data_IF_562139187168
#
_entry.id   IF_562139187168
#
_cell.length_a   1.000
_cell.length_b   1.000
_cell.length_c   1.000
_cell.angle_alpha   90.00
_cell.angle_beta   90.00
_cell.angle_gamma   90.00
#
_symmetry.space_group_name_H-M   'P 1'
#
loop_
_entity.id
_entity.type
_entity.pdbx_description
1 polymer ?
#
# COMPACT_ATOMS: atom_id res chain seq x y z
N UNK A 1 1.92 -46.32 -15.85
CA UNK A 1 0.69 -47.39 -16.51
C UNK A 1 -0.44 -46.79 -15.71
N UNK A 2 -1.96 -46.66 -16.77
CA UNK A 2 -3.07 -46.76 -16.43
C UNK A 2 -3.02 -45.16 -16.42
N UNK A 3 -4.28 -44.41 -17.42
CA UNK A 3 -5.01 -44.79 -18.38
C UNK A 3 -6.04 -43.27 -18.13
N UNK A 4 -5.90 -42.60 -18.98
CA UNK A 4 -7.06 -42.12 -20.04
C UNK A 4 -8.11 -41.93 -20.25
N UNK A 5 -9.09 -40.61 -19.79
CA UNK A 5 -9.89 -40.41 -20.92
C UNK A 5 -11.38 -41.09 -20.36
N UNK A 6 -12.31 -40.37 -20.55
CA UNK A 6 -12.50 -39.20 -21.94
C UNK A 6 -13.32 -37.63 -21.58
N UNK A 7 -13.23 -36.90 -22.63
CA UNK A 7 -13.82 -35.62 -22.83
C UNK A 7 -15.31 -36.12 -23.22
N UNK A 8 -16.24 -34.74 -22.69
CA UNK A 8 -17.51 -34.84 -23.84
C UNK A 8 -17.70 -33.23 -24.49
N UNK A 9 -18.00 -32.88 -25.41
CA UNK A 9 -18.17 -32.11 -26.37
C UNK A 9 -19.76 -31.54 -26.51
N UNK A 10 -20.42 -30.50 -26.37
CA UNK A 10 -21.78 -30.29 -26.44
C UNK A 10 -21.78 -28.95 -26.63
N UNK A 11 -22.39 -28.54 -28.27
CA UNK A 11 -22.41 -28.00 -28.65
C UNK A 11 -24.34 -27.17 -28.94
N UNK A 12 -24.25 -26.21 -28.23
CA UNK A 12 -25.81 -25.39 -28.65
C UNK A 12 -26.31 -24.43 -29.19
N UNK A 13 -26.13 -23.79 -30.13
CA UNK A 13 -27.20 -22.51 -31.00
C UNK A 13 -28.05 -22.50 -30.70
N UNK A 14 -28.88 -21.44 -30.75
CA UNK A 14 -30.30 -20.72 -31.66
C UNK A 14 -30.30 -19.78 -30.91
N UNK A 15 -30.31 -18.54 -31.11
CA UNK A 15 -30.68 -18.16 -33.05
C UNK A 15 -31.24 -16.54 -32.60
N UNK A 16 -31.23 -15.66 -33.01
CA UNK A 16 -31.20 -14.31 -33.20
C UNK A 16 -32.98 -13.88 -33.31
N UNK A 17 -33.46 -12.57 -33.05
CA UNK A 17 -34.89 -12.30 -34.02
C UNK A 17 -34.48 -10.48 -33.73
N UNK A 18 -33.97 -9.88 -34.70
CA UNK A 18 -34.51 -8.68 -35.64
C UNK A 18 -36.13 -8.31 -34.97
N UNK A 19 -36.25 -7.22 -34.33
CA UNK A 19 -37.22 -6.66 -35.18
C UNK A 19 -37.59 -4.89 -35.55
N UNK A 20 -37.25 -4.68 -36.83
CA UNK A 20 -36.95 -3.21 -37.32
C UNK A 20 -38.90 -2.77 -36.65
N UNK A 21 -38.55 -1.16 -36.84
CA UNK A 21 -40.01 -0.46 -37.34
C UNK A 21 -39.70 0.63 -36.58
N UNK A 22 -39.53 1.63 -37.77
CA UNK A 22 -40.06 2.38 -38.87
C UNK A 22 -41.17 3.20 -38.49
N UNK A 23 -40.52 4.61 -39.00
CA UNK A 23 -41.32 5.94 -39.00
C UNK A 23 -42.53 6.32 -38.50
N UNK A 24 -43.18 7.34 -38.41
CA UNK A 24 -43.32 8.88 -39.13
C UNK A 24 -43.42 9.95 -38.63
N UNK A 25 -43.54 10.90 -39.43
CA UNK A 25 -43.60 12.66 -39.61
C UNK A 25 -44.74 13.09 -38.97
N UNK A 26 -44.48 14.29 -38.64
CA UNK A 26 -45.93 15.17 -39.19
C UNK A 26 -45.48 16.56 -37.73
N UNK A 27 -45.82 17.66 -38.36
CA UNK A 27 -45.38 18.52 -39.00
C UNK A 27 -46.42 19.83 -38.37
N UNK A 28 -46.03 21.24 -38.55
CA UNK A 28 -46.81 22.13 -38.79
C UNK A 28 -47.17 23.12 -37.11
N UNK A 29 -46.64 24.07 -36.62
CA UNK A 29 -46.40 25.73 -37.05
C UNK A 29 -46.64 27.00 -36.21
N UNK A 30 -45.67 27.74 -37.18
CA UNK A 30 -46.16 29.19 -36.83
C UNK A 30 -45.82 29.71 -35.03
N UNK A 31 -44.73 30.78 -35.21
CA UNK A 31 -44.84 31.93 -34.78
C UNK A 31 -44.89 33.00 -33.90
N UNK A 32 -43.29 33.53 -33.64
CA UNK A 32 -43.90 34.38 -32.06
C UNK A 32 -42.67 34.94 -32.19
N UNK A 33 -42.55 36.29 -32.60
CA UNK A 33 -41.52 37.42 -32.78
C UNK A 33 -40.41 37.68 -31.72
N UNK A 34 -38.73 37.72 -31.57
CA UNK A 34 -38.14 38.76 -30.91
C UNK A 34 -38.18 39.02 -29.29
N UNK A 35 -36.88 38.59 -29.27
CA UNK A 35 -36.05 39.11 -27.99
C UNK A 35 -34.74 38.73 -28.55
N UNK A 36 -33.80 39.55 -29.17
CA UNK A 36 -32.32 39.45 -29.32
C UNK A 36 -31.46 40.04 -28.38
N UNK A 37 -31.05 39.17 -26.82
CA UNK A 37 -30.43 39.24 -26.20
C UNK A 37 -28.92 38.65 -26.37
N UNK A 38 -28.06 40.02 -27.20
CA UNK A 38 -26.59 39.86 -27.10
C UNK A 38 -25.72 38.98 -26.14
N UNK A 39 -26.29 37.49 -25.80
CA UNK A 39 -25.20 36.99 -25.19
C UNK A 39 -23.78 36.88 -25.92
N UNK A 40 -22.91 37.71 -25.16
CA UNK A 40 -21.70 37.63 -25.58
C UNK A 40 -20.95 36.09 -25.16
N UNK A 41 -19.82 35.89 -25.96
CA UNK A 41 -19.20 34.33 -25.69
C UNK A 41 -18.91 34.29 -24.27
N UNK A 42 -19.66 33.64 -23.89
CA UNK A 42 -19.18 32.99 -22.55
C UNK A 42 -17.98 32.42 -22.77
N UNK A 43 -17.28 32.62 -22.53
CA UNK A 43 -15.61 32.14 -22.75
C UNK A 43 -15.59 30.97 -21.35
N UNK A 44 -15.65 29.61 -22.06
CA UNK A 44 -15.41 28.44 -21.07
C UNK A 44 -13.98 28.77 -21.35
N UNK A 45 -13.63 29.22 -19.71
CA UNK A 45 -12.15 29.42 -19.17
C UNK A 45 -11.81 27.71 -18.70
N UNK A 46 -10.76 27.31 -19.44
CA UNK A 46 -10.28 25.86 -19.23
C UNK A 46 -10.33 25.56 -17.63
N UNK A 47 -10.71 24.36 -17.58
CA UNK A 47 -10.47 24.25 -15.72
C UNK A 47 -8.90 25.05 -15.70
N UNK A 48 -7.82 24.47 -16.19
CA UNK A 48 -6.32 25.00 -15.72
C UNK A 48 -6.41 26.04 -15.39
N UNK A 49 -7.16 27.40 -15.75
CA UNK A 49 -6.61 28.71 -15.85
C UNK A 49 -7.45 29.59 -14.79
N UNK A 50 -7.55 28.99 -13.62
CA UNK A 50 -8.44 29.69 -12.64
C UNK A 50 -6.95 30.37 -11.56
N UNK A 51 -7.48 31.18 -11.01
CA UNK A 51 -6.47 31.47 -9.69
C UNK A 51 -5.96 30.19 -8.91
N UNK A 52 -6.81 29.50 -8.58
CA UNK A 52 -7.04 28.34 -7.73
C UNK A 52 -5.75 27.24 -8.54
N UNK A 53 -6.21 26.94 -9.07
CA UNK A 53 -5.34 25.99 -10.52
C UNK A 53 -3.82 26.33 -9.99
N UNK A 54 -3.92 28.00 -10.59
CA UNK A 54 -2.52 28.23 -10.71
C UNK A 54 -1.97 28.26 -9.14
N UNK A 55 -2.47 28.35 -7.91
CA UNK A 55 -2.08 28.05 -6.85
C UNK A 55 -1.40 26.65 -6.73
N UNK A 56 -2.42 25.68 -7.25
CA UNK A 56 -2.09 24.47 -7.06
C UNK A 56 -0.86 24.26 -7.88
N UNK A 57 -0.73 24.54 -9.12
CA UNK A 57 0.22 24.38 -10.05
C UNK A 57 1.81 24.96 -9.19
N UNK A 58 1.67 25.72 -8.71
CA UNK A 58 3.02 26.71 -8.36
C UNK A 58 3.09 25.93 -7.19
N UNK A 59 2.47 25.67 -6.10
CA UNK A 59 3.01 24.33 -5.14
C UNK A 59 3.13 23.24 -5.34
N UNK A 60 2.65 22.22 -6.48
CA UNK A 60 2.59 21.28 -7.25
C UNK A 60 4.50 21.28 -7.65
N UNK A 61 4.52 22.41 -8.53
CA UNK A 61 5.89 22.61 -9.31
C UNK A 61 7.08 22.61 -8.20
N UNK A 62 6.99 23.50 -6.74
CA UNK A 62 7.45 23.91 -5.85
C UNK A 62 8.32 22.16 -5.40
N UNK A 63 7.12 21.64 -4.54
CA UNK A 63 7.07 20.53 -4.14
C UNK A 63 8.17 19.54 -5.24
N UNK A 64 8.15 19.28 -6.69
CA UNK A 64 8.75 18.87 -7.64
C UNK A 64 9.99 19.19 -7.74
N UNK A 65 10.36 19.98 -7.71
CA UNK A 65 11.74 20.80 -7.62
C UNK A 65 12.23 20.30 -6.21
N UNK A 66 11.96 20.27 -5.28
CA UNK A 66 12.82 20.13 -3.94
C UNK A 66 12.66 18.79 -3.74
N UNK A 67 11.78 17.65 -4.38
CA UNK A 67 11.88 15.85 -4.06
C UNK A 67 12.33 15.49 -4.89
N UNK A 68 12.67 15.74 -6.48
CA UNK A 68 12.65 15.26 -7.29
C UNK A 68 14.97 15.48 -7.27
N UNK A 69 15.35 15.92 -6.89
CA UNK A 69 17.03 16.09 -6.52
C UNK A 69 17.36 14.71 -5.43
N UNK A 70 16.67 14.65 -4.36
CA UNK A 70 16.47 13.56 -3.85
C UNK A 70 16.35 12.75 -4.24
N UNK A 71 15.30 12.36 -4.86
CA UNK A 71 14.63 11.21 -5.36
C UNK A 71 15.26 10.48 -6.51
N UNK A 72 16.26 11.72 -7.35
CA UNK A 72 17.16 10.97 -8.36
C UNK A 72 18.54 10.30 -7.38
N UNK A 73 18.68 11.03 -6.25
CA UNK A 73 20.39 10.12 -5.57
C UNK A 73 19.82 9.04 -4.89
N UNK A 74 18.71 9.27 -4.76
CA UNK A 74 18.81 7.67 -3.90
C UNK A 74 17.83 6.71 -5.04
N UNK A 75 17.85 6.74 -6.05
CA UNK A 75 17.37 6.38 -7.31
C UNK A 75 16.05 5.68 -7.26
N UNK A 76 14.98 6.63 -6.94
CA UNK A 76 13.55 6.50 -6.71
C UNK A 76 12.87 6.75 -7.88
N UNK A 77 12.61 6.12 -8.44
CA UNK A 77 11.24 6.62 -9.63
C UNK A 77 9.93 6.91 -8.91
N UNK A 78 9.01 6.42 -7.71
CA UNK A 78 7.90 6.43 -7.04
C UNK A 78 7.79 6.84 -6.09
N UNK A 79 7.19 8.33 -5.76
CA UNK A 79 7.59 9.17 -4.74
C UNK A 79 6.04 9.92 -4.56
N UNK A 80 5.84 10.63 -3.26
CA UNK A 80 4.57 11.29 -2.87
C UNK A 80 5.14 12.98 -3.66
N UNK A 81 4.69 13.57 -4.13
CA UNK A 81 5.06 14.91 -4.71
C UNK A 81 3.43 16.08 -3.44
N UNK A 82 2.90 15.47 -3.61
CA UNK A 82 1.69 16.67 -2.57
C UNK A 82 0.75 16.23 -1.68
N UNK A 83 0.55 16.27 -0.80
CA UNK A 83 -0.11 15.57 0.47
C UNK A 83 -1.21 16.75 0.82
N UNK A 84 -2.16 17.01 0.80
CA UNK A 84 -2.99 17.88 0.69
C UNK A 84 -2.42 19.65 1.35
N UNK A 85 -1.52 19.99 0.60
CA UNK A 85 -0.22 21.15 0.95
C UNK A 85 -1.31 21.95 1.11
N UNK A 86 -2.09 22.64 0.20
CA UNK A 86 -3.31 23.56 0.38
C UNK A 86 -4.81 22.55 0.79
N UNK A 87 -4.70 23.61 2.07
CA UNK A 87 -6.61 23.15 2.38
C UNK A 87 -7.70 22.46 1.11
N UNK A 88 -7.63 23.58 -0.22
CA UNK A 88 -8.83 24.20 -0.57
C UNK A 88 -8.55 22.40 -1.65
N UNK A 89 -7.24 21.87 -1.96
CA UNK A 89 -7.16 21.07 -2.27
C UNK A 89 -6.51 19.82 -1.89
N UNK A 90 -7.50 18.89 -1.28
CA UNK A 90 -7.55 18.08 -0.39
C UNK A 90 -7.28 16.66 -1.24
N UNK A 91 -5.75 16.44 -1.71
CA UNK A 91 -5.43 15.20 -2.60
C UNK A 91 -4.46 14.79 -2.23
N UNK A 92 -3.96 13.64 -1.98
CA UNK A 92 -2.60 13.05 -2.83
C UNK A 92 -2.02 12.98 -4.21
N UNK A 93 -0.72 13.39 -4.40
CA UNK A 93 -0.27 13.17 -5.69
C UNK A 93 1.03 12.39 -5.57
N UNK A 94 1.04 11.24 -5.86
CA UNK A 94 1.94 10.27 -6.40
C UNK A 94 2.53 9.47 -7.53
N UNK A 95 3.81 10.18 -8.02
CA UNK A 95 4.61 9.63 -8.63
C UNK A 95 5.05 8.20 -9.07
N UNK A 96 4.47 7.78 -10.34
CA UNK A 96 5.06 6.32 -10.71
C UNK A 96 5.43 6.11 -11.91
N UNK A 97 7.09 6.86 -11.69
CA UNK A 97 7.88 6.96 -13.17
C UNK A 97 7.11 7.78 -14.24
N UNK A 98 6.25 7.81 -15.16
CA UNK A 98 5.99 8.49 -15.97
C UNK A 98 4.25 8.43 -15.69
N UNK A 99 3.64 7.77 -14.60
CA UNK A 99 1.98 8.02 -14.04
C UNK A 99 2.05 8.60 -12.70
N UNK A 100 1.00 9.10 -13.01
CA UNK A 100 0.70 9.81 -11.66
C UNK A 100 -0.47 9.34 -11.25
N UNK A 101 -0.65 8.98 -9.60
CA UNK A 101 -1.58 8.77 -8.96
C UNK A 101 -2.37 9.61 -8.15
N UNK A 102 -3.48 10.01 -8.31
CA UNK A 102 -3.91 11.31 -7.63
C UNK A 102 -4.71 10.58 -6.59
N UNK A 103 -5.24 10.79 -5.77
CA UNK A 103 -5.98 10.21 -4.57
C UNK A 103 -6.72 11.30 -3.67
N UNK A 104 -8.14 11.41 -3.68
CA UNK A 104 -8.86 12.31 -3.19
C UNK A 104 -8.96 12.54 -2.06
N UNK A 105 -9.05 12.88 -0.58
CA UNK A 105 -9.13 13.02 0.56
C UNK A 105 -10.51 13.22 0.56
N UNK A 106 -11.45 12.70 1.22
CA UNK A 106 -12.86 12.56 1.57
C UNK A 106 -13.01 14.43 1.92
N UNK A 107 -13.76 14.82 1.79
CA UNK A 107 -13.54 16.74 2.05
C UNK A 107 -14.59 16.51 2.90
N UNK A 108 -14.34 17.59 4.17
CA UNK A 108 -15.35 17.74 5.21
C UNK A 108 -16.83 17.63 4.64
N UNK A 109 -17.85 17.32 5.80
CA UNK A 109 -19.34 17.79 5.56
C UNK A 109 -19.52 18.70 4.87
N UNK A 110 -18.43 20.07 5.35
CA UNK A 110 -18.97 20.98 5.42
C UNK A 110 -18.44 22.34 4.12
N UNK A 111 -17.98 21.54 3.54
CA UNK A 111 -17.57 21.72 2.53
C UNK A 111 -18.49 21.16 1.24
N UNK A 112 -18.91 22.56 0.64
CA UNK A 112 -20.21 22.17 -1.02
C UNK A 112 -19.61 21.19 -1.90
N UNK A 113 -20.01 19.98 -2.36
CA UNK A 113 -19.88 19.33 -3.22
C UNK A 113 -19.13 19.25 -4.42
N UNK A 114 -19.97 21.23 -4.94
CA UNK A 114 -20.21 21.49 -6.39
C UNK A 114 -18.25 21.91 -6.51
N UNK A 115 -18.13 22.64 -5.18
CA UNK A 115 -16.90 23.06 -4.81
C UNK A 115 -15.58 22.44 -5.31
N UNK A 116 -15.89 20.81 -4.40
CA UNK A 116 -15.11 19.97 -4.09
C UNK A 116 -14.69 19.78 -5.38
N UNK A 117 -15.92 19.01 -6.61
CA UNK A 117 -15.79 18.63 -7.50
C UNK A 117 -15.19 19.34 -8.62
N UNK A 118 -15.26 20.51 -8.61
CA UNK A 118 -14.63 21.71 -9.45
C UNK A 118 -12.56 21.39 -9.45
N UNK A 119 -12.66 21.85 -7.75
CA UNK A 119 -11.30 21.57 -7.19
C UNK A 119 -10.33 20.10 -7.70
N UNK A 120 -11.28 19.23 -8.08
CA UNK A 120 -10.80 18.14 -8.31
C UNK A 120 -10.63 18.02 -9.87
N UNK A 121 -11.12 19.01 -10.70
CA UNK A 121 -10.90 18.62 -12.04
C UNK A 121 -10.08 19.93 -12.00
N UNK A 122 -9.66 20.85 -11.38
CA UNK A 122 -8.71 21.55 -11.87
C UNK A 122 -7.33 21.24 -11.17
N UNK A 123 -7.05 19.89 -10.61
CA UNK A 123 -5.72 19.21 -10.21
C UNK A 123 -5.95 18.38 -11.24
N UNK A 124 -6.63 17.64 -11.70
CA UNK A 124 -6.59 16.88 -13.21
C UNK A 124 -5.92 17.32 -14.30
N UNK A 125 -6.09 18.55 -14.55
CA UNK A 125 -6.05 19.64 -15.29
C UNK A 125 -4.95 20.36 -15.64
N UNK A 126 -3.95 20.65 -14.09
CA UNK A 126 -2.95 20.96 -14.40
C UNK A 126 -1.80 20.39 -14.16
N UNK A 127 -2.06 18.79 -13.27
CA UNK A 127 -1.14 18.20 -13.20
C UNK A 127 -0.28 17.72 -14.35
N UNK A 128 -1.09 17.51 -15.42
CA UNK A 128 -0.02 17.08 -16.64
C UNK A 128 0.56 17.78 -17.32
N UNK A 129 0.37 19.29 -17.21
CA UNK A 129 1.18 20.34 -17.17
C UNK A 129 2.31 20.74 -16.49
N UNK A 130 2.52 20.25 -15.31
CA UNK A 130 3.42 20.86 -14.25
C UNK A 130 4.39 19.31 -14.78
N UNK A 131 3.96 18.46 -14.35
CA UNK A 131 4.64 17.03 -14.28
C UNK A 131 5.03 16.59 -15.90
N UNK A 132 4.78 17.34 -16.62
CA UNK A 132 5.17 17.07 -18.31
C UNK A 132 4.63 15.48 -18.57
N UNK A 133 3.39 15.16 -17.89
CA UNK A 133 3.27 14.05 -18.57
C UNK A 133 1.70 14.00 -19.41
N UNK A 134 1.46 12.81 -20.35
CA UNK A 134 0.37 12.36 -21.06
C UNK A 134 -0.83 12.65 -20.00
N UNK A 135 -2.06 13.30 -20.38
CA UNK A 135 -2.90 13.33 -19.91
C UNK A 135 -3.84 11.87 -19.24
N UNK A 136 -3.31 10.87 -20.18
CA UNK A 136 -3.95 9.36 -19.67
C UNK A 136 -3.18 8.55 -18.30
N UNK A 137 -1.82 9.37 -18.54
CA UNK A 137 -0.97 8.68 -17.60
C UNK A 137 -1.25 9.57 -16.02
N UNK A 138 -2.61 9.97 -16.29
CA UNK A 138 -2.88 10.59 -14.96
C UNK A 138 -4.46 9.84 -14.20
N UNK A 139 -3.95 8.97 -12.94
CA UNK A 139 -5.16 8.00 -12.70
C UNK A 139 -5.66 8.50 -11.40
N UNK A 140 -6.91 8.82 -11.38
CA UNK A 140 -7.57 9.68 -9.90
C UNK A 140 -8.46 8.47 -9.68
N UNK A 141 -8.20 8.18 -8.18
CA UNK A 141 -8.80 7.09 -7.75
C UNK A 141 -9.70 8.54 -6.42
N UNK A 142 -10.91 7.99 -6.08
CA UNK A 142 -11.74 8.68 -4.73
C UNK A 142 -12.06 7.69 -4.19
N UNK A 143 -11.61 7.68 -3.18
CA UNK A 143 -11.83 7.10 -1.66
C UNK A 143 -12.73 7.40 -1.25
N UNK A 144 -13.73 6.37 -1.24
CA UNK A 144 -14.90 6.59 -0.93
C UNK A 144 -15.42 5.39 0.31
N UNK A 145 -15.86 5.79 1.64
CA UNK A 145 -15.65 5.25 2.78
C UNK A 145 -15.97 3.66 2.41
N UNK A 146 -15.79 2.85 2.35
CA UNK A 146 -15.74 1.33 2.11
C UNK A 146 -16.33 0.58 3.52
N UNK A 147 -16.98 0.11 3.47
CA UNK A 147 -17.58 -1.31 4.24
C UNK A 147 -17.38 -2.46 4.18
N UNK A 148 -16.15 -2.97 4.62
CA UNK A 148 -16.26 -4.85 4.57
C UNK A 148 -15.09 -5.12 3.48
N UNK A 149 -15.06 -5.80 3.30
CA UNK A 149 -14.20 -6.89 2.20
C UNK A 149 -13.76 -6.43 0.79
N UNK A 150 -14.94 -5.04 0.34
CA UNK A 150 -14.38 -4.52 -0.61
C UNK A 150 -13.24 -3.75 -1.20
N UNK A 151 -11.97 -3.94 -0.13
CA UNK A 151 -10.65 -3.47 0.03
C UNK A 151 -10.23 -4.35 -0.75
N UNK A 152 -10.52 -5.27 -0.66
CA UNK A 152 -9.59 -6.41 -1.95
C UNK A 152 -10.11 -6.76 -3.19
N UNK A 153 -11.29 -5.76 -3.15
CA UNK A 153 -12.00 -6.27 -4.86
C UNK A 153 -11.07 -5.77 -6.12
N UNK A 154 -10.70 -6.26 -7.01
CA UNK A 154 -10.39 -5.82 -8.26
C UNK A 154 -11.72 -4.96 -8.68
N UNK A 155 -11.08 -3.93 -9.16
CA UNK A 155 -11.87 -2.83 -9.45
C UNK A 155 -12.14 -2.55 -10.99
N UNK A 156 -11.36 -3.26 -12.39
CA UNK A 156 -11.45 -3.34 -13.28
C UNK A 156 -10.48 -4.33 -13.88
N UNK A 157 -10.73 -5.21 -15.03
CA UNK A 157 -9.76 -5.98 -15.41
C UNK A 157 -8.99 -5.55 -16.10
N UNK A 158 -8.27 -4.55 -16.61
CA UNK A 158 -7.41 -3.83 -17.22
C UNK A 158 -5.75 -4.54 -17.12
N UNK A 159 -5.54 -5.19 -15.69
CA UNK A 159 -4.13 -5.68 -15.69
C UNK A 159 -2.89 -5.25 -16.29
N UNK A 160 -3.23 -4.23 -16.06
CA UNK A 160 -1.73 -3.11 -16.88
C UNK A 160 -0.68 -3.19 -14.82
N UNK A 161 0.31 -3.64 -15.35
CA UNK A 161 1.24 -3.46 -14.55
C UNK A 161 2.25 -2.70 -14.64
N UNK A 162 2.85 -1.84 -13.80
CA UNK A 162 3.96 -0.39 -14.20
C UNK A 162 5.06 -1.18 -13.32
N UNK A 163 5.91 -1.01 -14.25
CA UNK A 163 7.62 -1.33 -13.27
C UNK A 163 8.07 0.06 -13.21
N UNK A 164 8.45 -0.12 -11.26
CA UNK A 164 8.96 1.11 -10.74
C UNK A 164 10.49 1.14 -10.62
N UNK A 165 11.25 2.13 -9.84
CA UNK A 165 12.18 2.09 -9.52
C UNK A 165 12.23 2.43 -7.76
N UNK A 166 12.81 1.54 -6.71
CA UNK A 166 12.92 1.98 -5.44
C UNK A 166 13.98 1.56 -5.32
N UNK A 167 15.44 2.38 -4.53
CA UNK A 167 16.51 2.07 -4.19
C UNK A 167 17.30 0.97 -4.55
N UNK A 168 16.96 1.11 -6.18
CA UNK A 168 17.70 -0.29 -6.68
C UNK A 168 17.02 -1.18 -7.35
N UNK A 169 15.85 -1.59 -6.05
CA UNK A 169 15.08 -2.86 -6.62
C UNK A 169 13.87 -2.09 -7.66
N UNK A 170 13.33 -2.88 -7.70
CA UNK A 170 12.26 -3.11 -8.98
C UNK A 170 10.45 -3.74 -9.02
N UNK A 171 9.82 -3.03 -9.04
CA UNK A 171 8.43 -3.35 -8.21
C UNK A 171 7.54 -3.18 -9.71
N UNK A 172 6.41 -4.24 -9.38
CA UNK A 172 5.41 -3.80 -10.42
C UNK A 172 4.53 -2.94 -9.19
N UNK A 173 3.53 -2.42 -9.73
CA UNK A 173 2.54 -1.72 -9.24
C UNK A 173 0.89 -1.53 -10.07
N UNK A 174 0.25 -1.20 -9.48
CA UNK A 174 -1.54 -1.21 -10.48
C UNK A 174 -1.85 0.05 -9.73
N UNK A 175 -2.12 1.05 -10.96
CA UNK A 175 -2.88 2.06 -10.50
C UNK A 175 -4.12 1.77 -10.29
N UNK A 176 -4.46 1.33 -11.37
CA UNK A 176 -6.46 1.28 -12.03
C UNK A 176 -7.07 -0.04 -11.32
N UNK A 177 -6.44 -0.92 -11.44
CA UNK A 177 -7.85 -2.09 -10.92
C UNK A 177 -8.21 -2.58 -9.24
N UNK A 178 -6.81 -2.01 -8.22
CA UNK A 178 -6.96 -2.04 -7.15
C UNK A 178 -7.18 -0.98 -6.38
N UNK A 179 -7.61 -0.73 -4.94
CA UNK A 179 -7.46 0.35 -3.94
C UNK A 179 -5.99 0.75 -3.44
N UNK A 180 -5.15 -0.04 -3.43
CA UNK A 180 -3.73 0.28 -3.28
C UNK A 180 -2.98 -0.04 -4.31
N UNK A 181 -1.99 0.73 -4.14
CA UNK A 181 -1.52 0.35 -5.73
C UNK A 181 -0.49 -1.01 -5.75
N UNK A 182 -0.07 -1.36 -4.07
CA UNK A 182 0.60 -2.61 -4.72
C UNK A 182 2.38 -2.44 -4.33
N UNK A 183 2.41 -0.97 -4.06
CA UNK A 183 3.54 -0.45 -3.11
C UNK A 183 3.55 0.61 -1.84
N UNK A 184 3.13 0.65 -0.88
CA UNK A 184 3.14 1.47 0.31
C UNK A 184 4.55 2.43 0.46
N UNK A 185 4.69 3.69 0.16
CA UNK A 185 5.50 4.38 -0.68
C UNK A 185 6.12 5.08 0.71
N UNK A 186 5.21 5.21 1.96
CA UNK A 186 5.63 5.13 2.87
C UNK A 186 6.87 4.73 4.17
N UNK A 187 6.73 3.07 3.55
CA UNK A 187 7.37 1.90 4.36
C UNK A 187 8.91 2.07 3.58
N UNK A 188 9.55 3.05 2.65
CA UNK A 188 10.28 2.93 1.79
C UNK A 188 11.87 3.13 2.54
N UNK A 189 11.84 3.98 4.27
CA UNK A 189 12.79 4.22 4.66
C UNK A 189 12.72 2.69 5.63
N UNK A 190 11.53 1.93 6.41
CA UNK A 190 11.28 0.55 6.56
C UNK A 190 11.96 -0.50 6.17
N UNK A 191 11.85 -0.29 4.83
CA UNK A 191 12.04 -1.50 3.71
C UNK A 191 13.83 -1.57 3.92
N UNK A 192 14.24 0.29 3.76
CA UNK A 192 15.70 0.37 3.85
C UNK A 192 16.37 -0.26 5.20
N UNK A 193 15.78 -0.17 6.33
CA UNK A 193 15.73 -0.63 7.26
C UNK A 193 16.00 -2.49 7.58
N UNK A 194 15.15 -3.01 6.74
CA UNK A 194 14.88 -4.30 6.63
C UNK A 194 16.10 -4.93 5.97
N UNK A 195 16.49 -4.76 4.95
CA UNK A 195 17.46 -4.47 3.92
C UNK A 195 18.85 -4.73 4.91
N UNK A 196 19.11 -3.49 5.58
CA UNK A 196 20.07 -3.42 6.67
C UNK A 196 20.54 -4.43 7.99
N UNK A 197 19.26 -5.11 7.83
CA UNK A 197 18.82 -6.02 9.16
C UNK A 197 18.89 -7.51 8.82
N UNK A 198 19.06 -7.34 7.37
CA UNK A 198 19.09 -8.89 6.66
C UNK A 198 20.02 -10.07 6.73
N UNK A 199 21.14 -9.53 6.44
CA UNK A 199 22.70 -10.11 6.27
C UNK A 199 22.48 -11.63 7.17
N UNK A 200 22.58 -12.49 6.37
CA UNK A 200 22.33 -14.09 7.32
C UNK A 200 21.26 -14.56 7.96
N UNK A 201 20.20 -13.52 7.96
CA UNK A 201 19.34 -14.00 8.81
C UNK A 201 18.03 -14.22 8.01
N UNK A 202 17.25 -15.04 8.90
CA UNK A 202 16.17 -16.12 8.53
C UNK A 202 15.23 -14.59 8.83
N UNK A 203 14.00 -14.87 7.71
CA UNK A 203 13.20 -13.43 7.61
C UNK A 203 12.04 -13.89 7.39
N UNK A 204 11.17 -13.27 8.32
CA UNK A 204 9.37 -13.46 8.30
C UNK A 204 8.97 -12.40 8.10
N UNK A 205 7.81 -12.22 6.81
CA UNK A 205 7.11 -11.30 6.59
C UNK A 205 5.46 -11.46 6.75
N UNK A 206 4.64 -11.06 8.01
CA UNK A 206 3.40 -10.90 8.51
C UNK A 206 2.60 -10.10 7.63
N UNK A 207 1.57 -10.44 7.19
CA UNK A 207 0.76 -9.50 6.28
C UNK A 207 1.52 -9.10 5.13
N UNK A 208 1.93 -10.16 4.26
CA UNK A 208 3.00 -10.00 3.49
C UNK A 208 2.38 -8.99 2.02
N UNK A 209 1.60 -9.17 1.80
CA UNK A 209 1.10 -8.21 0.58
C UNK A 209 1.87 -8.60 -0.47
N UNK A 210 2.22 -7.56 -1.47
CA UNK A 210 2.96 -7.98 -2.66
C UNK A 210 4.40 -7.67 -2.28
N UNK A 211 4.57 -8.32 -1.03
CA UNK A 211 6.21 -8.91 -0.94
C UNK A 211 7.65 -7.70 -1.12
N UNK A 212 7.18 -6.42 -1.21
CA UNK A 212 8.26 -5.52 -0.98
C UNK A 212 9.15 -5.60 0.38
N UNK A 213 8.59 -5.55 1.44
CA UNK A 213 9.51 -6.05 2.69
C UNK A 213 10.20 -7.63 2.37
N UNK A 214 10.09 -8.30 1.74
CA UNK A 214 10.75 -9.30 1.30
C UNK A 214 11.47 -9.25 0.10
N UNK A 215 11.30 -8.61 -0.29
CA UNK A 215 12.35 -8.31 -1.91
C UNK A 215 13.49 -7.67 -0.94
N UNK A 216 12.99 -6.22 -0.32
CA UNK A 216 14.50 -5.80 0.36
C UNK A 216 15.26 -6.67 1.59
N UNK A 217 14.85 -7.66 2.30
CA UNK A 217 15.36 -8.57 2.93
C UNK A 217 15.94 -9.38 2.17
N UNK A 218 15.59 -10.24 1.04
CA UNK A 218 16.15 -11.05 0.14
C UNK A 218 17.62 -10.15 -0.74
N UNK A 219 17.46 -8.81 -0.72
CA UNK A 219 18.33 -8.18 -1.46
C UNK A 219 19.32 -7.74 -0.47
N UNK A 220 19.19 -7.53 1.13
CA UNK A 220 19.99 -7.07 1.68
C UNK A 220 20.94 -8.51 2.45
N UNK A 221 20.66 -9.55 1.63
CA UNK A 221 21.26 -10.90 2.16
C UNK A 221 20.74 -11.89 2.98
N UNK A 222 19.67 -11.99 3.17
CA UNK A 222 18.73 -13.07 4.33
C UNK A 222 18.76 -14.12 3.71
N UNK A 223 18.93 -15.10 4.59
CA UNK A 223 19.75 -16.73 4.47
C UNK A 223 18.33 -17.46 4.27
N UNK A 224 17.18 -16.55 4.73
CA UNK A 224 16.09 -16.96 3.92
C UNK A 224 14.60 -16.45 3.91
N UNK A 225 13.74 -16.07 3.81
CA UNK A 225 12.41 -15.43 3.94
C UNK A 225 11.14 -16.34 3.81
N UNK A 226 10.47 -16.06 5.11
CA UNK A 226 9.13 -17.14 4.87
C UNK A 226 7.83 -15.36 4.50
N UNK A 227 7.64 -15.64 4.01
CA UNK A 227 5.75 -14.19 3.24
C UNK A 227 4.56 -15.40 3.45
N UNK A 228 3.99 -14.46 4.24
CA UNK A 228 2.54 -15.14 4.70
C UNK A 228 1.73 -13.99 5.09
N UNK A 229 0.64 -14.31 3.86
CA UNK A 229 -0.98 -13.53 3.63
C UNK A 229 -1.71 -14.55 2.90
N UNK A 230 -3.06 -13.67 3.59
CA UNK A 230 -4.02 -14.71 3.10
C UNK A 230 -4.23 -14.85 1.88
N UNK A 231 -4.21 -13.70 0.83
CA UNK A 231 -4.09 -13.42 -0.57
C UNK A 231 -3.44 -14.42 -1.33
N UNK A 232 -4.10 -15.03 -2.39
CA UNK A 232 -3.33 -16.34 -3.51
C UNK A 232 -2.52 -14.92 -4.51
N UNK A 233 -3.40 -14.03 -4.43
CA UNK A 233 -3.23 -12.63 -5.62
C UNK A 233 -2.13 -12.20 -5.34
N UNK A 234 -1.87 -11.31 -3.88
CA UNK A 234 -0.56 -10.50 -3.22
C UNK A 234 0.50 -11.59 -3.20
N UNK A 235 0.49 -12.75 -3.04
CA UNK A 235 1.67 -14.02 -3.17
C UNK A 235 2.59 -14.01 -4.16
N UNK A 236 1.09 -14.22 -5.49
CA UNK A 236 1.51 -14.22 -6.48
C UNK A 236 2.61 -13.11 -6.98
N UNK A 237 2.16 -12.14 -6.87
CA UNK A 237 2.32 -10.99 -7.12
C UNK A 237 3.79 -10.23 -5.89
N UNK A 238 4.03 -11.08 -4.97
CA UNK A 238 5.23 -10.81 -4.19
C UNK A 238 6.26 -12.06 -4.82
N UNK A 239 5.68 -13.08 -5.43
CA UNK A 239 6.73 -14.09 -6.27
C UNK A 239 7.03 -13.06 -7.04
N UNK A 240 6.58 -12.24 -8.37
CA UNK A 240 6.81 -11.58 -9.51
C UNK A 240 7.75 -10.44 -8.97
N UNK A 241 7.64 -10.31 -8.07
CA UNK A 241 8.58 -8.42 -7.27
C UNK A 241 9.79 -9.35 -7.06
N UNK A 242 9.74 -10.44 -6.43
CA UNK A 242 11.21 -11.03 -5.99
C UNK A 242 11.77 -11.42 -7.64
N UNK A 243 11.02 -12.07 -8.61
CA UNK A 243 11.92 -12.67 -9.81
C UNK A 243 12.07 -11.65 -10.48
N UNK A 244 11.65 -10.56 -10.60
CA UNK A 244 12.03 -9.30 -11.10
C UNK A 244 13.20 -8.59 -11.12
N UNK A 245 13.53 -9.04 -9.51
CA UNK A 245 14.74 -8.62 -8.71
C UNK A 245 16.38 -9.81 -8.70
N UNK A 246 15.82 -11.14 -9.57
CA UNK A 246 16.61 -12.02 -9.56
C UNK A 246 16.56 -13.04 -8.65
N UNK A 247 15.58 -12.69 -7.72
CA UNK A 247 15.37 -13.71 -5.88
C UNK A 247 14.29 -14.97 -6.29
N UNK A 248 14.67 -15.79 -7.39
CA UNK A 248 13.73 -16.79 -7.77
C UNK A 248 13.89 -18.25 -6.90
N UNK A 249 14.96 -18.04 -6.71
CA UNK A 249 15.32 -19.98 -5.73
C UNK A 249 14.67 -20.34 -4.27
N UNK A 250 14.95 -21.49 -4.14
CA UNK A 250 14.40 -22.06 -2.86
C UNK A 250 14.13 -21.33 -1.16
N UNK A 251 15.13 -20.81 -1.23
CA UNK A 251 14.94 -19.70 -0.10
C UNK A 251 13.89 -18.76 0.46
N UNK A 252 13.50 -18.21 -0.49
CA UNK A 252 12.01 -17.38 -0.30
C UNK A 252 10.53 -18.17 -0.36
N UNK A 253 10.15 -18.47 0.38
CA UNK A 253 8.54 -19.10 0.86
C UNK A 253 7.71 -18.54 0.44
N UNK A 254 6.89 -18.54 0.62
CA UNK A 254 5.16 -18.11 0.61
C UNK A 254 4.05 -19.08 1.26
N UNK A 255 3.76 -18.70 2.03
CA UNK A 255 2.38 -19.39 2.72
C UNK A 255 1.19 -18.54 2.73
N UNK A 256 0.31 -19.43 2.04
CA UNK A 256 -0.90 -18.71 1.77
C UNK A 256 -1.81 -19.45 3.26
N UNK A 257 -2.20 -18.15 4.23
CA UNK A 257 -2.60 -18.50 5.28
C UNK A 257 -3.40 -16.91 6.12
N UNK A 258 -4.11 -17.25 6.87
CA UNK A 258 -4.50 -16.24 7.94
C UNK A 258 -3.07 -16.09 8.92
N UNK A 259 -2.91 -14.65 9.15
CA UNK A 259 -1.60 -14.67 9.64
C UNK A 259 -1.86 -14.90 11.31
N UNK A 260 -3.31 -14.60 11.89
CA UNK A 260 -3.26 -15.13 13.50
C UNK A 260 -2.91 -16.53 13.62
N UNK A 261 -3.87 -17.43 12.73
CA UNK A 261 -4.12 -18.60 12.40
C UNK A 261 -2.41 -19.16 12.34
N UNK A 262 -2.33 -18.77 11.47
CA UNK A 262 -0.29 -19.33 11.37
C UNK A 262 0.25 -18.65 12.35
N UNK A 263 -0.18 -17.78 12.89
CA UNK A 263 1.14 -17.80 14.28
C UNK A 263 0.50 -18.29 15.61
N UNK A 264 -0.38 -18.94 15.59
CA UNK A 264 -1.27 -19.58 16.77
C UNK A 264 -0.96 -21.08 16.42
N UNK A 265 -0.51 -21.61 15.02
CA UNK A 265 -0.17 -22.90 15.08
C UNK A 265 1.69 -22.96 15.06
N UNK A 266 1.88 -22.18 14.82
CA UNK A 266 3.91 -21.63 15.02
C UNK A 266 3.97 -21.80 15.55
N UNK A 267 3.60 -21.29 17.16
CA UNK A 267 3.67 -20.86 18.34
C UNK A 267 4.69 -21.86 18.69
N UNK A 268 5.64 -21.60 19.68
CA UNK A 268 6.39 -23.05 20.61
C UNK A 268 5.15 -23.45 21.27
N UNK A 269 5.00 -25.12 20.94
CA UNK A 269 4.38 -25.65 21.83
C UNK A 269 5.36 -27.02 22.35
N UNK A 270 4.57 -27.83 23.94
CA UNK A 270 5.25 -28.55 24.17
C UNK A 270 5.93 -29.82 22.75
N UNK A 271 4.85 -29.79 21.69
CA UNK A 271 5.14 -31.13 20.83
C UNK A 271 6.11 -30.44 20.10
N UNK A 272 6.23 -28.91 19.63
CA UNK A 272 7.08 -28.35 18.62
C UNK A 272 8.04 -27.37 19.06
N UNK A 273 8.90 -27.58 20.54
CA UNK A 273 9.71 -26.40 21.15
C UNK A 273 10.78 -25.78 20.43
N UNK A 274 11.05 -26.95 19.63
CA UNK A 274 11.88 -25.88 18.03
C UNK A 274 11.48 -25.19 17.01
N UNK A 275 10.03 -24.23 17.20
CA UNK A 275 9.71 -23.40 16.62
C UNK A 275 10.27 -22.19 16.99
N UNK A 276 10.82 -21.77 18.43
CA UNK A 276 11.32 -20.96 18.94
C UNK A 276 12.45 -20.69 18.73
N UNK A 277 13.00 -19.30 17.89
CA UNK A 277 14.00 -19.09 17.35
C UNK A 277 14.13 -19.68 15.93
N UNK A 278 13.05 -19.65 15.45
CA UNK A 278 12.54 -19.98 14.26
C UNK A 278 13.25 -18.48 12.80
N UNK A 279 12.95 -17.43 13.83
CA UNK A 279 13.38 -16.16 12.67
C UNK A 279 14.46 -15.64 13.60
N UNK A 280 15.10 -14.87 12.59
CA UNK A 280 15.90 -13.87 13.15
C UNK A 280 15.68 -12.50 12.89
N UNK A 281 14.71 -12.07 12.07
CA UNK A 281 14.30 -10.64 11.43
C UNK A 281 12.79 -11.02 11.19
N UNK A 282 11.81 -9.97 12.01
CA UNK A 282 10.60 -10.35 11.62
C UNK A 282 9.88 -8.69 11.30
N UNK A 283 9.20 -8.65 10.21
CA UNK A 283 8.10 -7.57 10.06
C UNK A 283 6.92 -8.04 10.36
N UNK A 284 5.85 -7.23 11.25
CA UNK A 284 4.56 -7.22 10.91
C UNK A 284 4.00 -6.05 10.73
N UNK A 285 3.45 -6.06 10.18
CA UNK A 285 2.82 -4.89 9.28
C UNK A 285 1.17 -5.32 9.24
N UNK A 286 0.42 -5.20 10.08
CA UNK A 286 -0.83 -5.56 9.97
C UNK A 286 -1.54 -4.60 9.73
N UNK A 287 -2.85 -4.89 8.59
CA UNK A 287 -4.48 -3.85 8.47
C UNK A 287 -4.68 -2.97 9.81
N UNK A 288 -5.15 -1.89 9.92
CA UNK A 288 -5.68 -1.33 10.76
C UNK A 288 -7.17 -2.22 11.03
N UNK A 289 -7.73 -2.80 10.18
CA UNK A 289 -9.32 -3.50 10.22
C UNK A 289 -9.19 -4.40 8.99
N UNK A 290 -9.34 -5.54 9.86
CA UNK A 290 -9.94 -6.74 8.75
C UNK A 290 -10.70 -8.00 9.29
N UNK A 291 -11.81 -7.72 8.03
CA UNK A 291 -12.77 -8.86 8.54
C UNK A 291 -13.58 -9.89 7.07
N UNK A 292 -12.42 -10.45 6.63
CA UNK A 292 -12.31 -10.98 5.61
C UNK A 292 -13.12 -12.06 5.54
N UNK A 293 -13.98 -12.57 5.06
CA UNK A 293 -14.63 -13.99 4.53
C UNK A 293 -13.96 -15.08 4.84
N UNK A 294 -12.43 -15.35 4.89
CA UNK A 294 -11.38 -16.17 4.69
C UNK A 294 -11.04 -16.01 6.20
N UNK A 295 -11.29 -15.40 6.86
CA UNK A 295 -10.52 -15.22 8.24
C UNK A 295 -11.79 -15.49 9.62
N UNK A 296 -11.12 -16.42 10.70
CA UNK A 296 -11.82 -16.78 11.43
C UNK A 296 -12.90 -15.79 12.49
N UNK A 297 -11.74 -14.82 12.90
CA UNK A 297 -11.98 -13.72 13.48
C UNK A 297 -11.40 -12.37 12.74
N UNK A 298 -12.10 -11.61 13.38
CA UNK A 298 -11.94 -9.85 13.02
C UNK A 298 -10.56 -9.00 13.52
N UNK A 299 -10.21 -8.92 12.99
CA UNK A 299 -8.86 -8.37 13.57
C UNK A 299 -9.49 -6.82 13.64
N UNK A 300 -8.82 -6.10 14.51
CA UNK A 300 -8.43 -4.79 15.23
C UNK A 300 -7.23 -3.99 15.76
N UNK A 301 -6.80 -3.56 15.34
CA UNK A 301 -4.99 -3.80 15.54
C UNK A 301 -4.87 -2.87 16.97
N UNK A 302 -6.04 -2.13 17.02
CA UNK A 302 -6.19 -1.29 18.66
C UNK A 302 -5.75 -2.73 19.27
N UNK A 303 -6.71 -3.26 19.41
CA UNK A 303 -6.97 -4.01 20.45
C UNK A 303 -6.09 -5.45 20.36
N UNK A 304 -5.79 -5.30 19.26
CA UNK A 304 -5.50 -7.08 18.93
C UNK A 304 -3.44 -7.12 19.31
N UNK A 305 -3.33 -6.17 19.07
CA UNK A 305 -1.43 -5.65 18.54
C UNK A 305 -0.77 -6.26 19.67
N UNK A 306 -1.13 -6.33 21.15
CA UNK A 306 -0.14 -6.89 21.85
C UNK A 306 0.20 -8.61 21.63
N UNK A 307 -1.23 -9.10 21.16
CA UNK A 307 -1.27 -10.66 21.11
C UNK A 307 -0.55 -10.91 19.96
N UNK A 308 -0.70 -10.27 18.98
CA UNK A 308 0.05 -10.53 17.75
C UNK A 308 1.45 -10.44 17.67
N UNK A 309 1.93 -9.38 18.56
CA UNK A 309 3.30 -8.56 18.66
C UNK A 309 4.29 -10.10 19.59
N UNK A 310 3.69 -10.70 20.75
CA UNK A 310 3.69 -11.93 21.44
C UNK A 310 3.67 -12.92 20.80
N UNK A 311 2.50 -13.32 19.93
CA UNK A 311 2.56 -14.56 19.27
C UNK A 311 3.93 -14.47 17.95
N UNK A 312 4.15 -13.19 17.45
CA UNK A 312 5.18 -12.99 16.62
C UNK A 312 6.54 -13.21 17.18
N UNK A 313 7.22 -12.41 18.55
CA UNK A 313 7.94 -12.38 19.35
C UNK A 313 8.37 -13.93 19.57
N UNK A 314 7.27 -15.00 20.09
CA UNK A 314 7.61 -15.99 20.12
C UNK A 314 8.18 -16.64 19.38
N UNK A 315 8.82 -16.50 17.92
CA UNK A 315 8.93 -16.92 16.93
C UNK A 315 10.98 -16.63 16.87
N UNK A 316 11.18 -15.45 17.24
CA UNK A 316 11.92 -14.86 17.47
C UNK A 316 13.24 -15.68 18.38
N UNK A 317 15.12 -15.40 17.03
CA UNK A 317 15.70 -15.76 18.30
C UNK A 317 16.08 -15.02 19.18
N UNK A 318 16.90 -15.58 20.06
CA UNK A 318 17.19 -14.90 21.41
C UNK A 318 17.93 -13.17 20.89
N UNK A 319 18.56 -13.44 19.81
CA UNK A 319 19.18 -11.66 19.40
C UNK A 319 18.15 -11.57 18.06
N UNK A 320 16.71 -11.58 18.24
CA UNK A 320 16.11 -11.10 16.86
C UNK A 320 15.52 -10.16 17.24
N UNK A 321 14.79 -9.63 15.78
CA UNK A 321 14.21 -8.39 15.81
C UNK A 321 12.98 -8.57 15.08
N UNK A 322 11.99 -8.01 15.95
CA UNK A 322 10.59 -7.21 15.36
C UNK A 322 10.32 -5.88 14.89
N UNK A 323 10.08 -5.62 13.69
CA UNK A 323 9.94 -4.21 13.13
C UNK A 323 7.98 -4.45 13.10
N UNK A 324 7.46 -3.94 14.25
CA UNK A 324 6.01 -4.14 14.11
C UNK A 324 5.94 -2.23 13.53
N UNK A 325 4.89 -2.35 12.82
CA UNK A 325 4.44 -1.27 12.12
C UNK A 325 2.96 -1.41 12.02
N UNK A 326 2.14 0.06 11.53
CA UNK A 326 0.53 -0.16 11.73
C UNK A 326 0.56 1.64 10.88
N UNK A 327 -0.76 1.89 10.34
CA UNK A 327 -0.94 2.79 9.28
C UNK A 327 -2.31 3.49 10.50
N UNK A 328 -2.53 2.63 11.44
CA UNK A 328 -3.74 3.18 12.48
C UNK A 328 -3.50 4.49 12.87
N UNK A 329 -3.59 5.99 12.60
CA UNK A 329 -3.10 7.26 13.03
C UNK A 329 -3.46 7.43 14.23
N UNK A 330 -4.00 6.78 15.51
CA UNK A 330 -4.18 6.90 17.12
C UNK A 330 -4.17 5.61 17.79
N UNK A 331 -3.23 4.74 16.73
CA UNK A 331 -2.18 3.70 17.19
C UNK A 331 -1.62 4.33 18.58
N UNK A 332 -2.03 3.75 19.66
CA UNK A 332 -1.16 3.39 20.81
C UNK A 332 -0.65 2.07 21.52
N UNK A 333 0.70 1.95 21.40
CA UNK A 333 1.06 0.57 22.30
C UNK A 333 0.79 0.34 23.26
N UNK A 334 0.11 -0.87 23.37
CA UNK A 334 -0.01 -1.44 24.97
C UNK A 334 1.68 -1.47 25.93
N UNK A 335 1.08 -0.61 26.86
CA UNK A 335 1.74 -0.36 27.49
C UNK A 335 2.67 -2.00 28.66
N UNK A 336 1.75 -2.72 28.44
CA UNK A 336 2.22 -4.65 28.45
C UNK A 336 3.56 -4.57 28.08
N UNK A 337 3.15 -4.22 26.27
CA UNK A 337 4.21 -4.94 25.60
C UNK A 337 5.81 -4.37 25.98
N UNK A 338 6.06 -3.07 26.54
CA UNK A 338 6.72 -2.60 26.89
C UNK A 338 7.68 -3.36 28.73
N UNK A 339 6.72 -3.82 29.29
CA UNK A 339 6.88 -5.01 29.93
C UNK A 339 8.07 -6.19 29.58
N UNK A 340 7.69 -6.24 29.18
CA UNK A 340 7.44 -7.98 28.36
C UNK A 340 8.63 -8.02 27.38
N UNK A 341 9.14 -6.52 26.60
CA UNK A 341 10.26 -6.54 25.65
C UNK A 341 11.13 -5.47 25.77
N UNK A 342 11.83 -5.50 25.23
CA UNK A 342 12.97 -4.26 25.01
C UNK A 342 11.90 -3.60 23.52
N UNK A 343 11.03 -2.47 24.19
CA UNK A 343 10.80 -1.59 22.89
C UNK A 343 11.34 -0.18 22.36
N UNK A 344 11.43 0.35 21.48
CA UNK A 344 12.10 1.62 20.81
C UNK A 344 11.44 1.77 19.73
N UNK A 345 10.54 3.22 20.49
CA UNK A 345 9.92 3.80 19.13
C UNK A 345 10.52 4.58 18.22
N UNK A 346 10.55 3.59 16.43
CA UNK A 346 11.80 4.52 15.49
C UNK A 346 10.83 5.38 14.50
N UNK A 347 9.51 5.52 14.86
CA UNK A 347 8.41 6.05 13.64
C UNK A 347 9.57 7.49 13.23
N UNK A 348 9.54 8.33 14.10
CA UNK A 348 10.38 9.37 13.06
C UNK A 348 11.55 8.87 12.20
N UNK A 349 12.02 8.18 12.28
CA UNK A 349 13.38 7.84 11.64
C UNK A 349 12.72 6.95 10.20
N UNK A 350 11.35 6.39 10.10
CA UNK A 350 11.33 5.83 9.64
C UNK A 350 10.06 6.78 8.18
N UNK A 351 9.74 7.74 9.11
CA UNK A 351 9.28 8.83 7.58
C UNK A 351 10.06 9.50 7.18
N UNK A 352 9.31 8.85 5.30
CA UNK A 352 10.36 9.54 4.34
C UNK A 352 10.09 11.41 4.30
N UNK A 353 11.40 11.28 3.12
CA UNK A 353 11.15 13.28 3.02
C UNK A 353 9.89 13.30 2.46
N UNK A 354 9.34 12.54 1.63
CA UNK A 354 8.03 13.07 0.79
C UNK A 354 6.73 12.83 1.37
N UNK A 355 7.01 12.00 2.94
CA UNK A 355 6.18 12.03 4.06
C UNK A 355 6.04 12.87 5.28
N UNK A 356 6.79 13.83 4.47
CA UNK A 356 7.62 14.53 6.08
C UNK A 356 6.38 15.72 6.18
N UNK A 357 5.09 15.97 5.67
CA UNK A 357 3.84 16.72 6.20
C UNK A 357 2.94 15.66 6.48
N UNK A 358 2.96 14.81 7.10
CA UNK A 358 2.08 13.46 7.42
C UNK A 358 3.08 12.90 8.68
N UNK A 359 3.23 13.11 9.73
CA UNK A 359 4.41 12.20 10.54
C UNK A 359 3.72 10.99 11.25
N UNK A 360 2.19 11.06 10.76
CA UNK A 360 1.19 10.01 11.64
C UNK A 360 1.04 8.87 10.42
N UNK A 361 1.37 9.25 9.43
CA UNK A 361 1.28 8.03 7.97
C UNK A 361 1.28 6.97 8.84
N UNK A 362 2.60 6.35 9.42
CA UNK A 362 2.07 5.28 10.14
C UNK A 362 2.88 5.32 11.37
N UNK A 363 3.49 4.49 12.37
CA UNK A 363 4.01 4.17 13.21
C UNK A 363 5.08 3.15 13.13
N UNK A 364 5.87 2.93 13.88
CA UNK A 364 6.96 2.28 13.62
C UNK A 364 7.70 1.68 15.40
N UNK A 365 7.60 0.32 15.63
CA UNK A 365 8.33 -0.12 16.61
C UNK A 365 9.75 -0.97 16.42
N UNK A 366 10.68 -1.02 16.71
CA UNK A 366 11.62 -2.02 17.50
C UNK A 366 11.52 -2.50 18.37
N UNK A 367 11.20 -3.80 18.54
CA UNK A 367 11.10 -4.72 19.40
C UNK A 367 11.96 -5.89 19.09
N UNK A 368 12.71 -6.07 20.58
CA UNK A 368 13.41 -7.06 20.98
C UNK A 368 12.93 -7.82 22.29
N UNK A 369 13.52 -9.35 22.31
CA UNK A 369 13.21 -9.55 23.48
C UNK A 369 14.22 -9.29 24.85
N UNK A 370 13.47 -9.11 26.30
CA UNK A 370 13.96 -8.89 27.18
C UNK A 370 15.42 -9.12 27.50
N UNK A 371 16.19 -8.88 27.33
CA UNK A 371 17.93 -9.51 27.80
C UNK A 371 17.62 -10.34 29.48
N UNK A 372 17.95 -10.96 29.55
CA UNK A 372 17.90 -11.89 31.39
C UNK A 372 18.65 -11.06 32.05
N UNK A 373 18.19 -10.31 33.01
CA UNK A 373 18.86 -9.83 34.09
C UNK A 373 20.24 -10.39 34.67
N UNK A 374 21.55 -9.93 33.86
CA UNK A 374 22.64 -10.57 35.00
C UNK A 374 22.65 -10.06 36.30
N UNK A 375 22.06 -11.08 36.98
CA UNK A 375 22.43 -10.99 38.30
C UNK A 375 23.86 -10.91 38.88
N UNK A 376 23.86 -9.90 39.62
CA UNK A 376 24.90 -8.73 40.27
C UNK A 376 25.92 -10.13 40.85
N UNK A 377 25.39 -11.31 41.29
CA UNK A 377 26.20 -12.37 41.89
C UNK A 377 27.58 -13.31 41.35
N UNK A 378 28.04 -12.74 40.46
CA UNK A 378 29.00 -13.34 39.42
C UNK A 378 30.85 -12.69 39.68
N UNK A 379 30.11 -11.46 40.78
CA UNK A 379 31.52 -10.67 41.36
C UNK A 379 32.28 -10.71 42.37
N UNK A 380 32.43 -12.08 42.86
CA UNK A 380 32.41 -12.52 44.45
C UNK A 380 33.37 -13.45 44.32
N UNK A 381 33.89 -14.28 43.29
CA UNK A 381 35.02 -15.22 43.59
C UNK A 381 36.24 -14.75 42.32
N UNK A 382 36.74 -13.85 42.94
CA UNK A 382 38.35 -13.53 42.43
C UNK A 382 39.08 -12.65 43.52
N UNK A 383 39.36 -13.05 44.84
CA UNK A 383 40.74 -12.60 45.12
C UNK A 383 40.48 -13.74 46.50
N UNK A 384 41.63 -14.76 46.14
CA UNK A 384 41.92 -15.70 46.82
C UNK A 384 43.58 -16.34 46.39
#
# INVERSE_FOLDING_TARGET
MFKIGPSFSGAGRVGAEESRGVLADSDSGTGGAAAEESRGPLSRSRSGDTPGAAMFGNRLHKNLKHLRRWATRENISCYRVYDADLPEYAVAVDLYGDWTHVQEYAPPSTVDPVRARRRLKEVVAVIPQVLQIPADHVVLKVRRPQQGADQYQKLRDESRLLEVQEDGLRFLVNLTDYLDTGLFLDHRITRGLLRELAPGRRFLNLFGYTGSATVYAASGGAASTTTVDLSTTYLDWARRNLELNGFSDSRHGFVRADCLEWLAQAAPSREQPDSKGSYDLIFLDAPTFSNSKSMTATLDIQRDHAQLIRAAAGLLSPEGILLFSSNFRRFKLDPEVALEFEVADITKRTIPPDFARNPRIHTCFRITPARPHRSRSDRSHGAG
#
